data_IF_762327229504
#
_entry.id   IF_762327229504
#
_cell.length_a   1.000
_cell.length_b   1.000
_cell.length_c   1.000
_cell.angle_alpha   90.00
_cell.angle_beta   90.00
_cell.angle_gamma   90.00
#
_symmetry.space_group_name_H-M   'P 1'
#
loop_
_entity.id
_entity.type
_entity.pdbx_description
1 polymer ?
#
# COMPACT_ATOMS: atom_id res chain seq x y z
N UNK A 1 1.65 -59.73 -49.06
CA UNK A 1 3.22 -58.94 -48.91
C UNK A 1 3.05 -57.07 -48.60
N UNK A 2 3.45 -56.59 -47.88
CA UNK A 2 4.56 -56.66 -46.59
C UNK A 2 3.82 -55.77 -45.52
N UNK A 3 3.18 -55.87 -44.49
CA UNK A 3 3.01 -54.81 -43.86
C UNK A 3 4.32 -53.97 -43.43
N UNK A 4 4.29 -52.59 -43.09
CA UNK A 4 5.29 -51.83 -42.99
C UNK A 4 5.37 -51.62 -41.33
N UNK A 5 6.02 -52.11 -40.32
CA UNK A 5 5.81 -51.58 -39.55
C UNK A 5 5.83 -50.19 -38.52
N UNK A 6 5.28 -49.66 -37.52
CA UNK A 6 5.04 -48.41 -37.13
C UNK A 6 6.70 -48.03 -36.38
N UNK A 7 7.38 -48.93 -36.08
CA UNK A 7 8.46 -49.07 -34.77
C UNK A 7 9.68 -48.03 -35.50
N UNK A 8 10.41 -48.12 -36.34
CA UNK A 8 11.18 -46.62 -37.06
C UNK A 8 10.60 -45.30 -36.74
N UNK A 9 9.63 -45.23 -36.45
CA UNK A 9 9.12 -43.30 -36.59
C UNK A 9 9.22 -43.23 -34.95
N UNK A 10 9.30 -43.56 -33.83
CA UNK A 10 8.62 -44.18 -32.49
C UNK A 10 10.35 -43.67 -31.76
N UNK A 11 11.28 -44.57 -33.01
CA UNK A 11 12.65 -44.89 -32.48
C UNK A 11 13.14 -43.24 -32.17
N UNK A 12 13.09 -43.12 -33.67
CA UNK A 12 13.94 -41.74 -33.71
C UNK A 12 13.40 -40.12 -32.94
N UNK A 13 11.76 -40.06 -32.48
CA UNK A 13 11.71 -39.00 -31.83
C UNK A 13 12.49 -39.19 -30.18
N UNK A 14 12.39 -40.40 -29.91
CA UNK A 14 13.15 -40.93 -28.98
C UNK A 14 14.67 -40.44 -28.37
N UNK A 15 15.32 -40.62 -29.50
CA UNK A 15 16.81 -40.04 -29.54
C UNK A 15 16.89 -38.63 -29.83
N UNK A 16 16.00 -38.20 -30.68
CA UNK A 16 15.55 -36.41 -30.48
C UNK A 16 15.67 -35.60 -28.65
N UNK A 17 14.60 -36.24 -28.19
CA UNK A 17 14.70 -35.91 -26.62
C UNK A 17 15.63 -36.56 -25.65
N UNK A 18 17.00 -37.00 -26.10
CA UNK A 18 18.08 -37.62 -25.79
C UNK A 18 19.39 -36.72 -25.97
N UNK A 19 19.48 -35.58 -27.08
CA UNK A 19 19.94 -34.88 -27.69
C UNK A 19 20.02 -33.21 -27.59
N UNK A 20 18.24 -33.17 -26.54
CA UNK A 20 18.31 -31.60 -26.58
C UNK A 20 19.12 -31.30 -25.37
N UNK A 21 19.82 -29.91 -24.91
CA UNK A 21 20.26 -29.82 -23.92
C UNK A 21 18.75 -29.58 -22.62
N UNK A 22 19.04 -30.18 -21.78
CA UNK A 22 18.59 -29.56 -20.75
C UNK A 22 18.38 -28.85 -20.28
N UNK A 23 16.96 -27.57 -20.62
CA UNK A 23 17.34 -26.19 -19.61
C UNK A 23 17.33 -26.56 -18.43
N UNK A 24 18.97 -25.82 -17.72
CA UNK A 24 19.09 -26.14 -16.47
C UNK A 24 17.88 -26.34 -15.36
N UNK A 25 17.15 -27.07 -14.84
CA UNK A 25 16.01 -27.52 -14.24
C UNK A 25 16.72 -27.29 -12.78
N UNK A 26 17.95 -26.57 -12.71
CA UNK A 26 18.82 -26.44 -11.19
C UNK A 26 18.54 -24.91 -11.39
N UNK A 27 17.80 -23.86 -12.14
CA UNK A 27 17.39 -23.23 -11.58
C UNK A 27 15.76 -22.58 -10.68
N UNK A 28 15.13 -23.69 -10.50
CA UNK A 28 14.26 -23.58 -10.07
C UNK A 28 14.27 -24.10 -8.47
N UNK A 29 15.46 -24.28 -8.02
CA UNK A 29 15.50 -25.04 -6.60
C UNK A 29 16.02 -24.23 -5.77
N UNK A 30 16.79 -23.02 -6.31
CA UNK A 30 16.90 -21.66 -5.37
C UNK A 30 15.86 -21.55 -4.23
N UNK A 31 16.10 -22.34 -3.50
CA UNK A 31 15.18 -21.78 -2.00
C UNK A 31 15.11 -20.21 -1.67
N UNK A 32 14.22 -19.54 -1.56
CA UNK A 32 14.59 -18.09 -1.09
C UNK A 32 15.58 -18.36 -0.05
N UNK A 33 17.00 -17.15 0.58
CA UNK A 33 17.68 -17.60 1.95
C UNK A 33 16.19 -17.56 2.97
N UNK A 34 16.66 -18.55 3.63
CA UNK A 34 15.85 -18.68 4.51
C UNK A 34 15.81 -17.19 5.84
N UNK A 35 15.26 -16.40 5.59
CA UNK A 35 15.51 -15.49 6.57
C UNK A 35 15.29 -16.69 7.75
N UNK A 36 16.12 -16.47 8.86
CA UNK A 36 16.52 -17.03 9.75
C UNK A 36 15.21 -16.91 10.68
N UNK A 37 14.43 -18.02 11.07
CA UNK A 37 12.79 -17.61 11.73
C UNK A 37 12.74 -16.33 12.58
N UNK A 38 14.31 -16.59 13.36
CA UNK A 38 14.36 -15.46 14.41
C UNK A 38 14.62 -14.44 13.97
N UNK A 39 15.48 -14.06 12.84
CA UNK A 39 15.31 -12.20 12.60
C UNK A 39 13.89 -11.89 12.16
N UNK A 40 12.98 -12.88 11.66
CA UNK A 40 11.91 -12.83 10.92
C UNK A 40 11.07 -12.34 12.32
N UNK A 41 10.79 -13.30 13.38
CA UNK A 41 10.22 -13.03 14.47
C UNK A 41 10.41 -11.85 15.18
N UNK A 42 11.94 -11.35 15.31
CA UNK A 42 12.59 -9.94 15.91
C UNK A 42 11.81 -8.76 15.39
N UNK A 43 11.95 -8.72 13.62
CA UNK A 43 11.03 -8.02 13.14
C UNK A 43 9.90 -7.72 12.91
N UNK A 44 9.29 -9.01 13.16
CA UNK A 44 7.96 -8.64 13.32
C UNK A 44 7.43 -7.90 14.60
N UNK A 45 7.94 -8.59 15.80
CA UNK A 45 8.05 -8.07 17.57
C UNK A 45 9.01 -6.76 17.36
N UNK A 46 9.39 -5.88 16.59
CA UNK A 46 10.10 -4.76 16.16
C UNK A 46 8.84 -3.81 15.71
N UNK A 47 8.79 -4.36 14.95
CA UNK A 47 6.82 -3.11 14.06
C UNK A 47 5.82 -3.63 14.48
N UNK A 48 5.97 -3.97 15.87
CA UNK A 48 4.31 -4.25 16.47
C UNK A 48 3.67 -5.32 15.97
N UNK A 49 3.77 -5.74 15.45
CA UNK A 49 3.13 -6.99 14.77
C UNK A 49 2.64 -8.17 15.60
N UNK A 50 1.64 -7.82 16.35
CA UNK A 50 1.37 -9.01 17.12
C UNK A 50 -0.64 -9.50 17.01
N UNK A 51 -1.01 -9.88 15.72
CA UNK A 51 -2.24 -10.43 15.36
C UNK A 51 -2.19 -12.18 16.24
N UNK A 52 -3.17 -12.41 17.31
CA UNK A 52 -3.24 -13.54 17.89
C UNK A 52 -3.34 -14.66 16.41
N UNK A 53 -3.61 -14.25 15.18
CA UNK A 53 -4.22 -14.81 14.47
C UNK A 53 -3.23 -14.49 13.15
N UNK A 54 -3.07 -15.88 12.01
CA UNK A 54 -2.39 -15.60 10.96
C UNK A 54 -3.34 -14.88 9.73
N UNK A 55 -4.55 -14.08 10.23
CA UNK A 55 -5.77 -14.20 9.28
C UNK A 55 -6.01 -12.30 10.04
N UNK A 56 -6.25 -11.22 8.85
CA UNK A 56 -6.64 -10.09 9.40
C UNK A 56 -7.78 -9.76 9.64
N UNK A 57 -8.93 -11.36 8.89
CA UNK A 57 -10.11 -10.78 9.80
C UNK A 57 -10.70 -12.11 10.47
N UNK A 58 -10.96 -12.01 12.04
CA UNK A 58 -11.64 -13.38 13.01
C UNK A 58 -13.30 -12.98 12.76
N UNK A 59 -13.72 -14.25 12.39
CA UNK A 59 -15.22 -14.49 12.48
C UNK A 59 -15.56 -14.57 13.35
N UNK A 60 -15.53 -14.90 14.81
CA UNK A 60 -16.10 -14.70 16.07
C UNK A 60 -14.84 -14.69 17.35
N UNK A 61 -15.24 -13.34 18.01
CA UNK A 61 -15.36 -12.78 19.37
C UNK A 61 -16.08 -12.45 20.32
N UNK A 62 -16.83 -12.52 21.35
CA UNK A 62 -17.19 -11.78 22.19
C UNK A 62 -15.87 -11.66 22.95
N UNK A 63 -14.84 -11.38 22.85
CA UNK A 63 -13.66 -10.92 23.56
C UNK A 63 -13.47 -9.37 24.04
N UNK A 64 -13.74 -8.84 24.96
CA UNK A 64 -13.91 -7.26 25.79
C UNK A 64 -12.71 -7.03 25.61
N UNK A 65 -11.72 -6.53 24.80
CA UNK A 65 -10.11 -6.10 24.95
C UNK A 65 -10.52 -5.18 25.49
N UNK A 66 -9.29 -5.09 26.61
CA UNK A 66 -8.58 -4.13 27.40
C UNK A 66 -8.33 -2.82 27.10
N UNK A 67 -8.59 -1.73 27.78
CA UNK A 67 -8.22 -0.49 27.23
C UNK A 67 -6.63 -0.90 26.86
N UNK A 68 -6.17 -0.60 25.78
CA UNK A 68 -5.09 -0.39 25.39
C UNK A 68 -4.73 0.97 24.62
N UNK A 69 -3.53 1.45 24.61
CA UNK A 69 -2.85 2.70 24.37
C UNK A 69 -3.63 2.93 22.89
N UNK A 70 -4.30 3.79 22.38
CA UNK A 70 -4.72 4.10 21.22
C UNK A 70 -3.85 3.68 20.04
N UNK A 71 -2.81 4.74 20.17
CA UNK A 71 -1.12 4.01 19.66
C UNK A 71 -0.48 3.11 20.14
N UNK A 72 -0.07 2.42 19.51
CA UNK A 72 1.07 1.47 19.77
C UNK A 72 2.13 1.69 18.70
N UNK A 73 3.26 2.52 18.86
CA UNK A 73 3.97 2.78 17.77
C UNK A 73 5.96 2.84 18.31
N UNK A 74 6.23 2.35 17.43
CA UNK A 74 7.72 2.02 18.08
C UNK A 74 8.59 2.90 16.52
N UNK A 75 9.88 3.18 16.83
CA UNK A 75 10.99 3.26 16.38
C UNK A 75 11.48 1.92 16.18
N UNK A 76 11.74 1.63 14.34
CA UNK A 76 12.48 0.38 13.93
C UNK A 76 13.46 0.81 13.04
N UNK A 77 14.29 -0.23 12.88
CA UNK A 77 15.44 -0.06 11.50
C UNK A 77 15.03 -1.36 10.98
N UNK A 78 15.33 -0.78 9.16
CA UNK A 78 15.15 -2.16 8.66
C UNK A 78 16.40 -2.64 8.35
N UNK A 79 16.56 -3.81 8.34
CA UNK A 79 17.94 -4.99 8.35
C UNK A 79 18.23 -4.45 6.88
N UNK A 80 19.96 -4.78 6.50
CA UNK A 80 20.32 -4.81 5.66
C UNK A 80 20.26 -3.85 4.49
N UNK A 81 20.20 -2.42 4.98
CA UNK A 81 20.42 -1.57 4.14
C UNK A 81 21.39 -0.94 3.67
N UNK A 82 21.68 -0.93 2.47
CA UNK A 82 23.00 -0.44 1.50
C UNK A 82 22.63 1.39 1.05
N UNK A 83 23.01 2.20 1.95
CA UNK A 83 23.65 3.38 1.36
C UNK A 83 24.86 3.71 1.05
N UNK A 84 24.64 4.26 -0.34
CA UNK A 84 26.56 4.23 -1.13
C UNK A 84 27.13 5.91 -0.10
N UNK A 85 26.09 6.54 0.27
CA UNK A 85 26.64 7.86 1.13
C UNK A 85 27.26 7.87 2.57
N UNK A 86 26.78 6.44 2.78
CA UNK A 86 27.00 6.52 4.64
C UNK A 86 26.57 7.37 5.93
N UNK A 87 25.11 7.58 5.16
CA UNK A 87 24.04 8.07 6.10
C UNK A 87 23.75 7.22 7.46
N UNK A 88 23.85 7.68 8.41
CA UNK A 88 23.83 6.67 9.51
C UNK A 88 22.41 5.98 9.87
N UNK A 89 22.42 4.72 9.92
CA UNK A 89 21.51 4.60 9.98
C UNK A 89 20.24 4.84 11.16
N UNK A 90 20.70 5.19 12.33
CA UNK A 90 19.83 6.31 13.23
C UNK A 90 18.92 7.07 12.35
N UNK A 91 19.09 7.65 11.16
CA UNK A 91 18.19 9.06 10.04
C UNK A 91 17.05 7.84 9.21
N UNK A 92 17.66 6.48 9.16
CA UNK A 92 16.78 5.84 8.70
C UNK A 92 15.59 5.07 9.16
N UNK A 93 15.63 4.96 10.54
CA UNK A 93 14.30 4.24 11.57
C UNK A 93 13.15 5.00 11.48
N UNK A 94 12.21 4.74 10.83
CA UNK A 94 10.81 5.37 10.92
C UNK A 94 10.00 4.58 11.88
N UNK A 95 8.98 5.70 12.36
CA UNK A 95 8.02 4.97 13.04
C UNK A 95 6.79 3.52 12.41
N UNK A 96 7.07 2.40 13.13
CA UNK A 96 5.68 1.67 12.90
C UNK A 96 4.84 1.27 14.06
N UNK A 97 3.40 1.03 13.53
CA UNK A 97 2.48 1.51 14.55
C UNK A 97 1.13 0.48 14.12
N UNK A 98 0.66 0.47 15.26
CA UNK A 98 -1.36 -0.02 15.09
C UNK A 98 -1.71 1.26 15.64
N UNK A 99 -3.10 1.86 15.30
CA UNK A 99 -3.79 2.57 15.91
C UNK A 99 -5.31 1.76 16.01
N UNK A 100 -5.53 1.87 17.46
CA UNK A 100 -7.25 1.05 17.65
C UNK A 100 -7.61 2.29 17.03
N UNK A 101 -9.07 1.84 16.50
CA UNK A 101 -9.75 2.96 15.74
C UNK A 101 -11.17 3.26 17.07
N UNK A 102 -11.22 4.56 17.34
CA UNK A 102 -12.23 4.76 18.39
C UNK A 102 -13.66 4.29 18.16
N UNK A 103 -14.10 4.24 16.76
CA UNK A 103 -15.73 4.08 16.75
C UNK A 103 -15.61 2.49 16.20
N UNK A 104 -14.69 1.65 16.36
CA UNK A 104 -14.38 0.17 15.91
C UNK A 104 -14.76 -1.01 17.17
N UNK A 105 -15.24 -1.89 16.72
CA UNK A 105 -15.26 -3.15 17.73
C UNK A 105 -13.67 -3.50 18.01
N UNK A 106 -13.00 -3.99 17.13
CA UNK A 106 -11.78 -4.69 17.64
C UNK A 106 -10.84 -4.00 16.44
N UNK A 107 -11.01 -3.37 15.74
CA UNK A 107 -10.21 -2.96 14.53
C UNK A 107 -8.91 -2.42 15.17
N UNK A 108 -7.57 -2.52 14.44
CA UNK A 108 -6.09 -1.64 14.26
C UNK A 108 -5.70 -1.38 13.00
N UNK A 109 -5.17 -0.75 12.80
CA UNK A 109 -5.05 0.30 11.93
C UNK A 109 -3.65 -0.10 11.70
N UNK A 110 -2.73 -0.75 11.06
CA UNK A 110 -1.17 -0.56 10.54
C UNK A 110 -0.80 1.01 10.17
N UNK A 111 0.34 1.28 9.99
CA UNK A 111 1.14 2.67 9.15
C UNK A 111 2.49 2.12 9.36
N UNK A 112 3.10 2.70 8.45
CA UNK A 112 4.28 3.14 8.38
C UNK A 112 4.44 4.70 8.30
N UNK A 113 5.34 5.46 9.52
CA UNK A 113 5.30 7.24 9.37
C UNK A 113 6.84 6.94 9.38
N UNK A 114 7.36 8.09 7.86
CA UNK A 114 8.52 8.44 7.62
C UNK A 114 8.57 10.24 7.96
N UNK A 115 9.58 10.57 8.84
CA UNK A 115 10.11 11.75 9.23
C UNK A 115 10.68 12.59 7.72
N UNK A 116 10.50 13.70 7.24
CA UNK A 116 11.36 14.72 6.43
C UNK A 116 12.96 14.20 6.45
N UNK A 117 13.56 13.76 5.71
CA UNK A 117 15.12 13.91 5.72
C UNK A 117 15.43 15.59 5.79
N UNK A 118 14.61 16.57 5.58
CA UNK A 118 15.07 17.77 5.07
C UNK A 118 14.66 18.72 6.44
N UNK A 119 13.54 18.53 6.64
CA UNK A 119 12.76 19.68 7.72
C UNK A 119 11.20 18.80 8.44
N UNK A 120 11.34 18.62 9.66
CA UNK A 120 10.06 18.52 10.30
C UNK A 120 9.10 19.28 10.44
N UNK A 121 9.15 20.39 9.74
CA UNK A 121 8.16 21.64 9.11
C UNK A 121 7.27 21.62 7.94
N UNK A 122 8.20 20.42 7.66
CA UNK A 122 7.69 20.08 5.68
C UNK A 122 6.41 19.83 5.96
N UNK A 123 5.90 19.42 4.78
CA UNK A 123 4.20 19.10 4.65
C UNK A 123 4.28 17.71 5.54
N UNK A 124 3.31 16.97 6.21
CA UNK A 124 2.53 15.63 5.87
C UNK A 124 1.84 15.53 5.26
N UNK A 125 2.40 14.11 4.50
CA UNK A 125 1.70 13.59 3.54
C UNK A 125 1.05 11.90 3.98
N UNK A 126 -0.06 12.23 3.98
CA UNK A 126 -1.17 10.35 3.80
C UNK A 126 -0.41 9.86 2.44
N UNK A 127 -0.37 8.50 2.20
CA UNK A 127 -0.28 7.76 0.99
C UNK A 127 -1.26 6.49 1.01
N UNK A 128 -2.16 6.04 0.25
CA UNK A 128 -3.35 5.51 0.73
C UNK A 128 -3.21 4.93 -0.75
N UNK A 129 -2.91 3.34 -1.02
CA UNK A 129 -3.04 2.48 -2.16
C UNK A 129 -4.48 2.18 -2.27
N UNK A 130 -5.15 1.90 -3.66
CA UNK A 130 -5.83 1.46 -3.73
C UNK A 130 -6.71 0.02 -3.53
N UNK A 131 -7.10 -0.56 -5.00
CA UNK A 131 -7.60 -2.00 -4.66
C UNK A 131 -9.19 -2.11 -5.08
N UNK A 132 -9.70 -2.40 -4.02
CA UNK A 132 -9.66 -1.76 -2.88
C UNK A 132 -8.71 -2.83 -1.95
N UNK A 133 -8.40 -3.06 -1.43
CA UNK A 133 -7.47 -3.87 -0.42
C UNK A 133 -6.02 -4.11 -0.94
N UNK A 134 -5.27 -3.25 -1.57
CA UNK A 134 -3.86 -3.66 -1.58
C UNK A 134 -3.46 -2.44 -0.56
N UNK A 135 -2.18 -3.04 0.23
CA UNK A 135 -1.34 -2.60 1.16
C UNK A 135 -0.64 -1.83 0.64
N UNK A 136 -0.28 -0.53 1.27
CA UNK A 136 0.53 0.96 1.35
C UNK A 136 1.74 0.51 1.59
N UNK A 137 2.43 -0.36 1.76
CA UNK A 137 3.52 -0.93 1.68
C UNK A 137 4.00 -0.87 0.29
N UNK A 138 3.21 -1.59 -0.59
CA UNK A 138 3.66 -1.97 -1.96
C UNK A 138 4.20 0.11 -2.43
N UNK A 139 3.83 0.97 -2.14
CA UNK A 139 4.48 2.34 -2.18
C UNK A 139 5.55 2.59 -1.54
N UNK A 140 5.58 1.97 -0.68
CA UNK A 140 7.00 2.17 0.40
C UNK A 140 8.43 1.99 -0.24
N UNK A 141 7.70 0.59 -1.05
CA UNK A 141 8.92 -0.41 -1.47
C UNK A 141 9.12 -0.17 -3.21
N UNK A 142 7.98 -0.21 -3.56
CA UNK A 142 7.97 -0.08 -5.35
C UNK A 142 7.93 1.31 -5.54
N UNK A 143 7.98 1.57 -5.22
CA UNK A 143 7.20 3.75 -5.62
C UNK A 143 8.12 4.80 -5.01
N UNK A 144 7.50 5.44 -4.47
CA UNK A 144 7.68 6.54 -3.50
C UNK A 144 8.12 6.50 -2.46
N UNK A 145 8.72 5.21 -1.70
CA UNK A 145 9.40 5.52 -0.41
C UNK A 145 10.37 5.63 -0.47
N UNK A 146 10.86 5.72 0.59
CA UNK A 146 12.46 6.19 1.42
C UNK A 146 13.57 5.08 1.06
N UNK A 147 13.32 3.65 0.73
CA UNK A 147 13.62 2.84 -0.05
C UNK A 147 13.29 2.15 -1.53
N UNK A 148 13.91 1.10 -2.35
CA UNK A 148 13.85 0.55 -3.11
C UNK A 148 14.64 -1.03 -3.00
N UNK A 149 13.52 -2.22 -3.07
CA UNK A 149 14.46 -3.25 -3.00
C UNK A 149 15.13 -3.65 -4.03
N UNK A 150 16.44 -3.97 -4.03
CA UNK A 150 17.75 -4.48 -4.77
C UNK A 150 17.29 -6.24 -5.51
N UNK A 151 17.87 -6.63 -5.85
CA UNK A 151 17.61 -8.24 -6.65
C UNK A 151 18.14 -8.87 -5.47
N UNK A 152 18.99 -9.17 -4.57
CA UNK A 152 19.41 -9.42 -3.81
C UNK A 152 17.88 -9.02 -2.15
N UNK A 153 17.80 -8.86 -2.18
CA UNK A 153 16.44 -8.02 -1.25
C UNK A 153 17.08 -7.65 -0.25
N UNK A 154 17.60 -6.91 -0.23
CA UNK A 154 18.78 -5.90 0.27
C UNK A 154 18.01 -4.51 -0.24
N UNK A 155 17.32 -3.78 1.11
CA UNK A 155 16.99 -2.06 0.74
C UNK A 155 18.18 -1.39 0.27
N UNK A 156 17.67 -0.65 -0.75
CA UNK A 156 18.69 0.68 -1.07
C UNK A 156 18.05 1.97 -1.37
N UNK A 157 18.54 2.61 -0.75
CA UNK A 157 18.08 3.88 -0.76
C UNK A 157 17.59 4.74 -1.44
N UNK A 158 16.42 5.39 -1.35
CA UNK A 158 15.88 5.89 -2.73
C UNK A 158 16.00 7.21 -2.75
N UNK A 159 16.90 7.90 -3.42
CA UNK A 159 17.46 9.63 -3.74
C UNK A 159 16.15 10.50 -4.45
N UNK A 160 15.00 9.82 -4.68
CA UNK A 160 14.08 10.20 -5.09
C UNK A 160 12.68 10.39 -3.98
N UNK A 161 12.99 9.08 -2.77
CA UNK A 161 11.89 9.41 -2.34
C UNK A 161 10.77 10.60 -1.65
N UNK A 162 10.19 10.81 -1.52
CA UNK A 162 9.11 11.47 -1.36
C UNK A 162 9.50 12.41 -0.07
N UNK A 163 9.77 11.43 1.44
CA UNK A 163 9.94 11.54 2.50
C UNK A 163 11.62 12.69 2.71
N UNK A 164 12.08 12.95 0.79
CA UNK A 164 12.91 14.22 0.78
C UNK A 164 12.37 15.19 1.10
N UNK A 165 11.43 15.72 1.32
CA UNK A 165 10.36 17.06 1.30
C UNK A 165 9.27 16.81 1.94
N UNK A 166 8.74 15.50 2.91
CA UNK A 166 7.42 15.28 3.47
C UNK A 166 7.91 14.64 4.23
N UNK A 167 6.70 14.89 5.85
CA UNK A 167 6.51 13.62 6.51
C UNK A 167 5.56 12.59 6.16
N UNK A 168 5.63 11.40 5.69
CA UNK A 168 4.52 10.55 4.91
C UNK A 168 4.36 9.49 5.41
N UNK A 169 3.23 9.54 5.37
CA UNK A 169 2.34 8.22 6.15
C UNK A 169 2.07 7.05 5.08
N UNK A 170 2.71 5.88 4.94
CA UNK A 170 1.89 4.29 4.50
C UNK A 170 0.69 3.92 5.31
N UNK A 171 -0.51 4.26 5.08
CA UNK A 171 -1.91 3.48 6.14
C UNK A 171 -1.95 2.39 5.15
N UNK A 172 -2.45 1.12 5.98
CA UNK A 172 -3.22 -0.27 5.47
C UNK A 172 -4.57 0.31 5.50
N UNK A 173 -5.18 0.46 4.89
CA UNK A 173 -6.66 0.36 4.72
C UNK A 173 -7.53 -0.03 3.48
N UNK A 174 -8.67 -0.06 3.74
CA UNK A 174 -9.49 -0.17 5.02
C UNK A 174 -9.06 -1.75 5.53
N UNK A 175 -10.03 -1.68 6.90
CA UNK A 175 -9.59 -3.06 7.82
C UNK A 175 -9.61 -4.23 7.19
N UNK A 176 -8.34 -5.01 7.32
CA UNK A 176 -8.24 -5.89 6.69
C UNK A 176 -7.34 -6.17 5.23
N UNK A 177 -6.78 -4.99 5.15
CA UNK A 177 -5.42 -4.88 4.23
C UNK A 177 -4.15 -5.12 5.45
N UNK A 178 -3.64 -5.74 4.48
CA UNK A 178 -1.91 -5.95 4.72
C UNK A 178 -1.47 -6.07 5.98
N UNK A 179 -1.12 -5.26 6.56
CA UNK A 179 -1.16 -5.94 8.05
C UNK A 179 -2.00 -5.50 9.23
N UNK A 180 -3.01 -4.66 8.86
CA UNK A 180 -4.67 -3.84 9.49
C UNK A 180 -5.59 -5.04 9.54
N UNK A 181 -5.71 -5.19 10.77
CA UNK A 181 -6.72 -6.56 11.33
C UNK A 181 -7.48 -5.65 12.32
N UNK A 182 -8.92 -6.80 11.90
CA UNK A 182 -9.92 -6.77 13.29
C UNK A 182 -9.88 -8.39 13.78
N UNK A 183 -10.84 -8.37 15.04
CA UNK A 183 -11.35 -9.79 15.46
C UNK A 183 -12.68 -9.43 15.62
N UNK A 184 -13.42 -8.65 14.81
CA UNK A 184 -14.79 -8.58 14.45
C UNK A 184 -15.35 -7.96 13.20
N UNK A 185 -16.11 -8.85 12.67
CA UNK A 185 -16.40 -8.90 11.25
C UNK A 185 -17.18 -7.17 10.91
N UNK A 186 -17.76 -6.94 11.93
CA UNK A 186 -18.42 -5.10 11.84
C UNK A 186 -17.63 -4.13 11.56
N UNK A 187 -15.92 -4.37 12.01
CA UNK A 187 -15.69 -3.44 11.82
C UNK A 187 -14.80 -3.15 10.22
N UNK A 188 -15.25 -4.13 9.00
CA UNK A 188 -15.14 -4.31 7.49
C UNK A 188 -15.81 -3.28 7.06
N UNK A 189 -15.01 -2.24 6.76
CA UNK A 189 -15.85 -1.16 5.45
C UNK A 189 -16.55 -1.23 4.42
N UNK A 190 -17.94 -0.87 4.33
CA UNK A 190 -18.65 -1.13 2.67
C UNK A 190 -18.81 -0.34 2.14
N UNK A 191 -18.47 1.16 2.58
CA UNK A 191 -18.68 2.08 1.65
C UNK A 191 -17.19 3.25 2.02
N UNK A 192 -17.20 4.31 1.34
CA UNK A 192 -16.36 5.66 1.79
C UNK A 192 -16.54 6.30 2.50
N UNK A 193 -17.90 6.30 3.25
CA UNK A 193 -17.86 6.87 4.50
C UNK A 193 -17.19 6.41 5.33
N UNK A 194 -16.96 5.02 5.74
CA UNK A 194 -17.09 4.09 6.85
C UNK A 194 -15.40 4.36 6.60
N UNK A 195 -14.83 4.44 6.03
CA UNK A 195 -13.22 4.35 5.23
C UNK A 195 -12.96 5.67 5.93
N UNK A 196 -13.56 6.18 5.37
CA UNK A 196 -13.13 8.29 5.89
C UNK A 196 -13.53 8.36 6.95
N UNK A 197 -14.29 7.63 7.95
CA UNK A 197 -14.14 8.27 9.20
C UNK A 197 -13.59 6.99 10.36
N UNK A 198 -13.15 5.49 9.43
CA UNK A 198 -11.61 5.13 10.29
C UNK A 198 -10.74 5.68 10.18
N UNK A 199 -10.00 6.51 8.76
CA UNK A 199 -8.75 7.43 8.39
C UNK A 199 -8.87 8.80 9.22
N UNK A 200 -10.58 8.92 9.36
CA UNK A 200 -10.20 10.58 9.80
C UNK A 200 -9.91 10.25 11.82
N UNK A 201 -10.52 9.20 12.45
CA UNK A 201 -10.01 9.06 13.85
C UNK A 201 -9.00 8.17 13.75
N UNK A 202 -7.94 7.80 13.00
CA UNK A 202 -6.59 7.75 12.78
C UNK A 202 -6.22 8.74 12.69
N UNK A 203 -5.88 9.51 11.71
CA UNK A 203 -5.70 10.91 12.02
C UNK A 203 -5.51 11.81 13.41
N UNK A 204 -6.98 11.99 14.30
CA UNK A 204 -6.68 12.86 15.13
C UNK A 204 -6.36 12.21 16.23
N UNK A 205 -5.59 10.80 16.15
CA UNK A 205 -5.09 9.85 16.86
C UNK A 205 -3.32 10.69 16.73
N UNK A 206 -3.16 10.39 15.40
CA UNK A 206 -1.63 10.92 15.13
C UNK A 206 -1.28 11.69 15.70
N UNK A 207 -2.10 12.86 14.83
CA UNK A 207 -1.36 14.54 15.77
C UNK A 207 -1.70 14.27 17.04
N UNK A 208 -2.41 13.43 17.57
CA UNK A 208 -2.62 13.60 19.16
C UNK A 208 -1.03 13.18 19.50
N UNK A 209 -0.57 12.59 19.12
CA UNK A 209 0.66 11.77 19.38
C UNK A 209 1.91 12.22 18.76
N UNK A 210 1.23 12.77 17.97
CA UNK A 210 2.54 14.26 17.10
C UNK A 210 2.45 15.38 16.61
N UNK A 211 1.89 16.15 18.14
CA UNK A 211 1.16 17.42 18.13
C UNK A 211 2.16 18.63 17.56
N UNK A 212 3.95 18.63 17.30
CA UNK A 212 4.53 19.02 16.77
C UNK A 212 3.73 19.01 15.05
N UNK A 213 3.69 18.17 14.43
CA UNK A 213 3.30 18.25 12.50
C UNK A 213 1.42 18.87 13.02
N UNK A 214 0.67 18.45 13.68
CA UNK A 214 -0.42 19.42 13.51
C UNK A 214 -0.71 20.74 12.98
N UNK A 215 -0.05 21.34 12.77
CA UNK A 215 0.27 22.55 12.30
C UNK A 215 0.81 22.62 10.54
N UNK A 216 1.42 21.44 10.62
CA UNK A 216 2.34 21.40 9.16
C UNK A 216 0.53 21.35 8.01
N UNK A 217 1.21 22.02 7.10
CA UNK A 217 0.03 21.75 5.73
C UNK A 217 -0.06 19.73 5.50
N UNK A 218 -1.67 19.51 5.23
CA UNK A 218 -1.34 18.10 5.12
C UNK A 218 -1.97 18.15 3.72
N UNK A 219 -1.14 17.30 3.40
CA UNK A 219 -1.75 16.38 1.83
C UNK A 219 -2.52 15.17 1.59
N UNK A 220 -3.73 14.86 1.30
CA UNK A 220 -4.01 13.67 1.03
C UNK A 220 -3.71 12.72 -0.33
N UNK A 221 -2.71 11.81 -0.43
CA UNK A 221 -2.35 11.07 -1.56
C UNK A 221 -2.61 9.58 -2.00
N UNK A 222 -2.34 9.24 -3.19
CA UNK A 222 -2.53 7.97 -3.14
C UNK A 222 -3.11 7.26 -4.89
N UNK A 223 -2.97 6.05 -4.74
CA UNK A 223 -3.22 6.01 -6.68
C UNK A 223 -4.59 4.49 -6.52
N UNK A 224 -4.81 4.65 -7.48
CA UNK A 224 -5.94 3.66 -8.25
C UNK A 224 -7.38 3.67 -7.43
N UNK A 225 -8.13 2.75 -6.89
CA UNK A 225 -9.17 2.88 -6.01
C UNK A 225 -9.28 3.83 -5.15
N UNK A 226 -7.95 4.61 -4.60
CA UNK A 226 -7.71 5.53 -4.03
C UNK A 226 -8.32 7.01 -4.22
N UNK A 227 -8.46 6.88 -5.97
CA UNK A 227 -9.47 8.50 -5.88
C UNK A 227 -10.80 8.31 -5.71
N UNK A 228 -11.11 6.98 -5.02
CA UNK A 228 -12.33 7.23 -4.22
C UNK A 228 -12.59 7.73 -2.57
N UNK A 229 -10.61 7.18 -2.18
CA UNK A 229 -10.42 7.47 -0.66
C UNK A 229 -9.99 8.93 -0.61
N UNK A 230 -9.46 9.22 -1.09
CA UNK A 230 -8.89 10.70 -1.36
C UNK A 230 -9.98 11.91 -1.04
N UNK A 231 -10.57 11.96 -2.29
CA UNK A 231 -11.98 13.04 -2.04
C UNK A 231 -12.68 12.70 -0.62
N UNK A 232 -13.35 11.21 -0.23
CA UNK A 232 -14.20 10.51 1.15
C UNK A 232 -13.43 11.23 2.64
N UNK A 233 -11.95 11.24 2.63
CA UNK A 233 -11.62 11.22 3.66
C UNK A 233 -11.78 13.12 3.44
N UNK A 234 -11.22 13.84 2.26
CA UNK A 234 -11.06 15.44 2.48
C UNK A 234 -11.91 15.80 2.93
N UNK A 235 -13.09 15.70 2.24
CA UNK A 235 -14.82 15.89 2.82
C UNK A 235 -15.26 15.99 4.11
N UNK A 236 -14.32 14.46 5.17
CA UNK A 236 -14.57 14.37 6.28
C UNK A 236 -13.72 15.00 6.81
N UNK A 237 -12.48 15.06 6.77
CA UNK A 237 -11.45 16.24 7.34
C UNK A 237 -12.03 18.08 7.36
N UNK A 238 -12.53 18.08 6.54
CA UNK A 238 -12.97 19.96 6.19
C UNK A 238 -14.42 19.39 6.73
N UNK A 239 -15.21 18.53 7.20
CA UNK A 239 -16.48 18.75 7.67
C UNK A 239 -15.59 18.61 9.20
N UNK A 240 -15.23 18.05 9.86
CA UNK A 240 -14.32 17.43 11.13
C UNK A 240 -13.98 19.37 11.83
N UNK A 241 -13.29 20.06 10.54
CA UNK A 241 -12.46 21.15 11.08
C UNK A 241 -13.44 22.51 10.93
N UNK A 242 -14.32 22.36 10.11
CA UNK A 242 -15.69 23.60 10.17
C UNK A 242 -16.74 23.15 11.54
N UNK A 243 -17.19 22.14 12.10
CA UNK A 243 -17.32 21.43 13.05
C UNK A 243 -16.74 21.34 14.43
N UNK A 244 -15.32 21.83 14.27
CA UNK A 244 -14.35 21.80 15.51
C UNK A 244 -14.46 20.74 16.27
N UNK A 245 -14.95 19.85 15.38
CA UNK A 245 -14.22 18.24 16.24
C UNK A 245 -12.93 18.02 15.98
N UNK A 246 -11.96 17.18 16.85
CA UNK A 246 -10.61 16.51 17.32
C UNK A 246 -9.85 17.85 17.42
N UNK A 247 -8.25 17.66 16.91
CA UNK A 247 -7.48 18.34 16.41
C UNK A 247 -7.59 19.22 14.92
N UNK A 248 -7.61 20.53 14.60
CA UNK A 248 -7.62 21.22 13.36
C UNK A 248 -6.47 20.36 12.44
N UNK A 249 -7.17 19.71 10.99
CA UNK A 249 -5.70 19.26 10.00
C UNK A 249 -5.68 20.46 9.14
N UNK A 250 -4.74 21.11 8.97
CA UNK A 250 -4.34 22.15 7.74
C UNK A 250 -4.58 21.67 6.78
N UNK A 251 -5.42 21.35 6.17
CA UNK A 251 -5.84 20.15 5.08
C UNK A 251 -5.37 20.73 3.67
N UNK A 252 -4.80 20.44 2.70
CA UNK A 252 -4.60 21.42 1.21
C UNK A 252 -5.23 20.36 0.34
N UNK A 253 -5.77 20.93 -0.77
CA UNK A 253 -5.95 19.94 -1.88
C UNK A 253 -6.11 20.98 -3.07
N UNK A 254 -4.77 20.22 -3.79
CA UNK A 254 -4.24 20.78 -4.73
C UNK A 254 -3.92 19.84 -6.22
N UNK A 255 -4.68 19.40 -6.77
CA UNK A 255 -4.66 18.62 -8.38
C UNK A 255 -4.55 17.51 -7.60
N UNK A 256 -5.14 17.16 -6.71
CA UNK A 256 -5.54 15.88 -5.57
C UNK A 256 -5.58 14.91 -6.91
N UNK A 257 -5.48 14.51 -7.77
CA UNK A 257 -5.11 13.23 -8.76
C UNK A 257 -4.31 12.34 -8.91
N UNK A 258 -5.23 11.12 -8.80
CA UNK A 258 -5.08 9.74 -8.93
C UNK A 258 -6.52 9.39 -9.35
N UNK A 259 -7.03 9.89 -10.03
CA UNK A 259 -8.14 9.28 -10.03
C UNK A 259 -8.15 8.04 -11.06
N UNK A 260 -8.90 6.63 -10.37
CA UNK A 260 -9.37 5.74 -10.81
C UNK A 260 -10.39 6.78 -12.51
N UNK A 261 -10.26 6.40 -13.84
CA UNK A 261 -11.43 7.19 -14.27
C UNK A 261 -12.81 6.50 -13.47
N UNK A 262 -13.93 8.03 -13.16
CA UNK A 262 -14.77 7.71 -13.12
C UNK A 262 -15.48 6.39 -13.83
N UNK A 263 -16.30 5.24 -12.67
CA UNK A 263 -16.80 4.35 -13.64
C UNK A 263 -17.41 4.68 -15.04
N UNK A 264 -16.85 4.97 -16.09
CA UNK A 264 -17.38 5.28 -17.10
C UNK A 264 -17.38 4.44 -18.17
N UNK A 265 -18.53 3.55 -18.09
CA UNK A 265 -18.38 2.25 -18.85
C UNK A 265 -18.33 2.40 -20.03
N UNK A 266 -19.30 3.70 -20.60
CA UNK A 266 -19.51 4.30 -22.18
C UNK A 266 -17.48 4.58 -22.89
N UNK A 267 -17.01 5.54 -21.71
CA UNK A 267 -15.78 5.61 -22.14
C UNK A 267 -14.72 4.90 -22.41
N UNK A 268 -15.16 3.66 -21.66
CA UNK A 268 -13.78 2.54 -21.68
C UNK A 268 -14.33 1.50 -22.82
N UNK A 269 -15.65 1.30 -22.75
CA UNK A 269 -16.03 0.95 -23.84
C UNK A 269 -15.99 1.42 -25.30
N UNK A 270 -16.33 2.56 -25.24
CA UNK A 270 -15.64 3.52 -26.66
C UNK A 270 -14.11 2.98 -27.03
N UNK A 271 -13.23 3.38 -25.81
CA UNK A 271 -11.64 3.18 -25.95
C UNK A 271 -11.54 1.63 -26.38
N UNK A 272 -12.10 0.73 -25.70
CA UNK A 272 -11.75 -0.51 -26.37
C UNK A 272 -12.63 -0.65 -27.47
N UNK A 273 -13.37 -0.55 -27.96
CA UNK A 273 -14.21 -0.73 -29.41
C UNK A 273 -12.32 0.26 -29.86
N UNK A 274 -12.39 1.77 -30.12
CA UNK A 274 -11.27 1.95 -31.15
C UNK A 274 -9.72 1.33 -30.65
N UNK A 275 -9.33 0.61 -29.79
CA UNK A 275 -8.92 0.18 -29.39
C UNK A 275 -8.77 -1.29 -30.64
N UNK A 276 -9.77 -2.20 -30.38
CA UNK A 276 -9.97 -3.49 -31.16
C UNK A 276 -9.92 -2.95 -33.02
N UNK A 277 -10.46 -1.84 -33.02
CA UNK A 277 -10.48 -0.81 -34.42
C UNK A 277 -9.23 -0.84 -34.92
N UNK A 278 -7.92 -0.59 -34.37
CA UNK A 278 -7.22 0.33 -34.78
C UNK A 278 -6.81 2.01 -34.80
N UNK A 279 -8.34 2.40 -34.08
CA UNK A 279 -8.19 3.86 -34.47
C UNK A 279 -8.09 4.62 -33.52
N UNK A 280 -7.41 4.62 -32.08
CA UNK A 280 -6.78 4.94 -30.81
C UNK A 280 -6.02 5.85 -31.35
N UNK A 281 -5.48 6.65 -32.58
CA UNK A 281 -4.34 7.57 -32.56
C UNK A 281 -5.27 8.58 -33.92
N UNK A 282 -7.25 8.52 -34.45
CA UNK A 282 -7.46 9.13 -35.21
C UNK A 282 -8.30 10.02 -34.28
N UNK A 283 -7.69 11.45 -34.27
CA UNK A 283 -8.27 12.57 -33.92
C UNK A 283 -10.18 12.65 -34.07
N UNK A 284 -11.03 12.82 -33.32
CA UNK A 284 -12.57 13.07 -34.09
C UNK A 284 -12.01 14.40 -33.83
N UNK A 285 -12.85 15.12 -35.04
CA UNK A 285 -13.02 16.30 -35.05
C UNK A 285 -14.60 16.57 -34.41
N UNK A 286 -15.46 15.11 -33.54
CA UNK A 286 -16.87 15.83 -33.10
C UNK A 286 -16.40 16.34 -31.53
N UNK A 287 -16.60 17.49 -31.74
CA UNK A 287 -16.68 18.18 -30.27
C UNK A 287 -18.02 18.07 -29.67
N UNK A 288 -18.78 16.70 -29.59
CA UNK A 288 -19.37 16.38 -28.12
C UNK A 288 -18.57 16.28 -27.01
N UNK A 289 -19.39 17.18 -25.88
CA UNK A 289 -18.30 17.35 -24.71
C UNK A 289 -18.51 15.93 -23.95
N UNK A 290 -17.50 15.38 -24.19
CA UNK A 290 -16.97 14.17 -23.00
C UNK A 290 -15.74 15.43 -22.38
N UNK A 291 -16.22 16.20 -21.47
CA UNK A 291 -14.98 16.83 -20.48
C UNK A 291 -15.62 16.26 -19.40
N UNK A 292 -15.10 15.43 -18.30
CA UNK A 292 -15.56 15.63 -16.82
C UNK A 292 -15.18 17.42 -16.75
N UNK A 293 -16.50 17.40 -16.53
CA UNK A 293 -16.55 18.97 -15.56
C UNK A 293 -16.51 18.53 -14.14
N UNK A 294 -15.09 19.40 -13.72
CA UNK A 294 -15.04 19.39 -12.13
C UNK A 294 -16.23 20.16 -11.41
#
# INVERSE_FOLDING_TARGET
MKASSPTFLSLFLLLLLLLSPLPSVVALLRAPPRLPSVSAEKLIRELNLFPNQPINIVGDSNRLHAAAPRIVERRFKFPNVIDPRGVSVEELGHHAGYYQIEHSHAARMFYFFFESRNSTEDPVVIWLTGGPGCSSEMALFYENGPFTIANNLSLVWNEYGWDKVSNILYVDQPIGTGFSYSSDRRDIRHDEKGVSDDLYDFLQAFFKEHPHLAKNDFYITGESYAGHYIPALAARVHQGNKAKEGIHVNLKVHDAGHMVPMDQPKASLEMLKRWMEGSLSKSTTDSGTLVSSI
#
